data_IF_691651238702
#
_entry.id   IF_691651238702
#
_cell.length_a   1.000
_cell.length_b   1.000
_cell.length_c   1.000
_cell.angle_alpha   90.00
_cell.angle_beta   90.00
_cell.angle_gamma   90.00
#
_symmetry.space_group_name_H-M   'P 1'
#
loop_
_entity.id
_entity.type
_entity.pdbx_description
1 polymer ?
#
# COMPACT_ATOMS: atom_id res chain seq x y z
N UNK A 1 -6.26 20.00 18.45
CA UNK A 1 -6.21 20.27 17.04
C UNK A 1 -7.28 19.80 16.28
N UNK A 2 -7.00 21.08 14.94
CA UNK A 2 -8.12 20.82 14.20
C UNK A 2 -8.14 19.94 13.30
N UNK A 3 -8.77 19.04 12.34
CA UNK A 3 -8.60 18.42 11.62
C UNK A 3 -7.72 18.75 10.29
N UNK A 4 -7.80 20.64 9.77
CA UNK A 4 -6.67 20.99 9.34
C UNK A 4 -5.20 20.83 8.98
N UNK A 5 -5.31 21.38 10.51
CA UNK A 5 -3.79 21.27 11.55
C UNK A 5 -2.93 19.72 11.25
N UNK A 6 -3.99 18.97 11.96
CA UNK A 6 -2.88 17.38 11.86
C UNK A 6 -3.03 17.23 10.00
N UNK A 7 -3.82 17.77 9.12
CA UNK A 7 -3.65 17.06 7.88
C UNK A 7 -2.53 17.86 7.51
N UNK A 8 -1.91 19.51 7.61
CA UNK A 8 -1.02 19.75 7.10
C UNK A 8 0.23 19.15 7.91
N UNK A 9 0.15 19.26 9.11
CA UNK A 9 1.56 18.54 9.99
C UNK A 9 1.85 16.95 9.36
N UNK A 10 0.97 15.94 9.04
CA UNK A 10 1.16 14.51 8.53
C UNK A 10 1.77 14.56 6.97
N UNK A 11 1.30 15.96 6.49
CA UNK A 11 1.25 16.18 4.93
C UNK A 11 3.35 16.52 5.39
N UNK A 12 3.45 17.09 6.29
CA UNK A 12 5.25 18.05 6.08
C UNK A 12 5.76 16.78 6.96
N UNK A 13 5.35 16.23 7.58
CA UNK A 13 5.87 14.81 7.93
C UNK A 13 6.59 13.62 7.01
N UNK A 14 5.18 13.68 6.22
CA UNK A 14 5.73 12.97 5.16
C UNK A 14 6.53 13.29 3.96
N UNK A 15 6.21 14.21 3.89
CA UNK A 15 7.65 14.83 2.91
C UNK A 15 8.99 14.74 3.42
N UNK A 16 8.90 15.22 4.69
CA UNK A 16 10.29 14.98 5.68
C UNK A 16 11.12 13.82 5.41
N UNK A 17 10.04 12.81 6.13
CA UNK A 17 10.31 11.27 6.09
C UNK A 17 10.75 10.67 4.63
N UNK A 18 10.08 11.37 3.57
CA UNK A 18 10.56 10.69 2.28
C UNK A 18 11.54 11.57 2.09
N UNK A 19 12.18 12.95 1.85
CA UNK A 19 13.41 13.01 1.51
C UNK A 19 14.63 12.81 2.80
N UNK A 20 14.49 12.64 3.83
CA UNK A 20 15.36 11.69 5.08
C UNK A 20 15.79 10.04 4.11
N UNK A 21 14.67 9.26 4.15
CA UNK A 21 15.05 8.10 3.71
C UNK A 21 14.78 8.08 2.27
N UNK A 22 14.41 8.82 1.31
CA UNK A 22 14.55 8.67 0.28
C UNK A 22 14.14 8.23 -0.97
N UNK A 23 12.59 7.41 0.23
CA UNK A 23 11.34 6.74 -0.32
C UNK A 23 10.46 7.37 -0.95
N UNK A 24 9.69 6.80 -2.12
CA UNK A 24 8.53 7.72 -2.43
C UNK A 24 7.24 8.02 -0.81
N UNK A 25 6.89 9.17 -1.66
CA UNK A 25 5.99 9.94 -0.72
C UNK A 25 4.70 8.91 0.01
N UNK A 26 4.39 7.96 -1.13
CA UNK A 26 3.08 7.27 -0.60
C UNK A 26 3.76 5.89 0.29
N UNK A 27 5.23 5.44 0.31
CA UNK A 27 5.90 5.00 1.14
C UNK A 27 5.81 5.23 2.64
N UNK A 28 6.46 6.56 2.46
CA UNK A 28 6.40 7.20 3.79
C UNK A 28 5.14 7.42 4.49
N UNK A 29 3.82 7.98 3.42
CA UNK A 29 2.65 7.91 4.30
C UNK A 29 2.25 6.68 4.78
N UNK A 30 2.16 5.73 4.05
CA UNK A 30 2.30 4.25 4.50
C UNK A 30 3.16 3.87 6.08
N UNK A 31 3.84 3.73 5.90
CA UNK A 31 4.67 4.15 7.40
C UNK A 31 4.32 4.76 8.77
N UNK A 32 4.19 6.17 8.48
CA UNK A 32 3.59 7.01 9.31
C UNK A 32 2.46 6.89 9.65
N UNK A 33 1.20 6.23 8.92
CA UNK A 33 0.18 6.21 9.09
C UNK A 33 -0.23 4.61 9.48
N UNK A 34 0.79 3.48 8.89
CA UNK A 34 0.13 2.33 9.67
C UNK A 34 0.75 2.11 10.90
N UNK A 35 1.64 3.05 11.31
CA UNK A 35 2.32 3.33 13.07
C UNK A 35 1.70 3.82 13.89
N UNK A 36 0.70 5.08 13.13
CA UNK A 36 -0.86 5.60 14.00
C UNK A 36 -1.89 4.44 14.64
N UNK A 37 -2.18 3.58 13.40
CA UNK A 37 -3.10 2.26 13.55
C UNK A 37 -3.05 1.44 14.19
N UNK A 38 -1.32 1.12 14.47
CA UNK A 38 -0.42 -0.13 15.12
C UNK A 38 -1.25 0.46 16.73
N UNK A 39 -0.60 1.37 16.56
CA UNK A 39 -0.28 2.46 18.20
C UNK A 39 -2.31 2.94 18.38
N UNK A 40 -3.15 2.42 17.87
CA UNK A 40 -4.46 2.78 18.37
C UNK A 40 -4.84 1.33 18.15
N UNK A 41 -4.36 0.15 17.96
CA UNK A 41 -4.61 -0.93 18.16
C UNK A 41 -5.96 -1.38 17.22
N UNK A 42 -5.94 -0.51 15.54
CA UNK A 42 -6.55 -0.84 14.65
C UNK A 42 -6.21 -2.30 14.14
N UNK A 43 -4.71 -1.87 13.58
CA UNK A 43 -3.83 -2.68 12.77
C UNK A 43 -2.84 -3.79 14.10
N UNK A 44 -2.92 -4.98 13.33
CA UNK A 44 -1.66 -5.71 14.05
C UNK A 44 -0.22 -5.44 13.82
N UNK A 45 0.70 -5.50 13.97
CA UNK A 45 1.46 -5.38 13.30
C UNK A 45 1.99 -5.13 11.84
N UNK A 46 1.80 -4.13 11.43
CA UNK A 46 2.43 -3.61 10.60
C UNK A 46 3.86 -4.18 9.36
N UNK A 47 3.71 -5.06 8.65
CA UNK A 47 5.25 -5.02 7.98
C UNK A 47 4.70 -4.50 6.15
N UNK A 48 5.37 -3.41 5.75
CA UNK A 48 5.94 -2.57 4.38
C UNK A 48 6.38 -3.76 3.82
N UNK A 49 5.22 -3.63 2.73
CA UNK A 49 5.88 -4.51 1.40
C UNK A 49 4.87 -3.86 0.34
N UNK A 50 5.64 -3.34 -0.75
CA UNK A 50 5.76 -3.13 -1.44
C UNK A 50 5.49 -3.97 -3.04
N UNK A 51 4.78 -4.24 -3.66
CA UNK A 51 4.24 -5.04 -4.46
C UNK A 51 3.16 -4.28 -5.91
N UNK A 52 3.94 -4.01 -7.00
CA UNK A 52 3.24 -3.34 -8.35
C UNK A 52 3.01 -4.44 -9.01
N UNK A 53 1.80 -4.85 -9.69
CA UNK A 53 2.09 -6.09 -10.56
C UNK A 53 0.65 -6.11 -11.67
N UNK A 54 0.89 -6.18 -12.83
CA UNK A 54 -0.52 -6.84 -13.82
C UNK A 54 -0.72 -8.10 -13.91
N UNK A 55 -1.81 -8.00 -13.57
CA UNK A 55 -2.64 -9.30 -13.34
C UNK A 55 -3.07 -9.97 -14.95
N UNK A 56 -4.31 -10.95 -15.06
CA UNK A 56 -5.15 -11.41 -15.91
C UNK A 56 -5.44 -9.72 -17.11
N UNK A 57 -5.08 -9.80 -18.18
CA UNK A 57 -5.98 -8.70 -19.06
C UNK A 57 -5.43 -7.63 -18.60
N UNK A 58 -4.12 -7.48 -17.87
CA UNK A 58 -3.08 -6.15 -17.42
C UNK A 58 -4.10 -5.39 -16.27
N UNK A 59 -4.74 -5.82 -15.50
CA UNK A 59 -5.33 -5.22 -14.33
C UNK A 59 -4.42 -4.95 -13.55
N UNK A 60 -4.53 -3.75 -12.88
CA UNK A 60 -3.63 -3.31 -11.94
C UNK A 60 -3.35 -4.34 -10.64
N UNK A 61 -2.25 -4.55 -10.33
CA UNK A 61 -2.52 -5.11 -8.61
C UNK A 61 -1.56 -3.82 -8.02
N UNK A 62 -1.56 -3.80 -6.77
CA UNK A 62 -1.17 -2.72 -5.72
C UNK A 62 -1.27 -3.33 -4.15
N UNK A 63 0.34 -3.69 -3.89
CA UNK A 63 -0.09 -3.94 -2.16
C UNK A 63 0.96 -2.83 -1.91
N UNK A 64 1.08 -2.10 -0.62
CA UNK A 64 1.83 -1.45 0.00
C UNK A 64 2.19 -1.81 1.20
N UNK A 65 1.24 -2.70 1.89
CA UNK A 65 2.10 -3.89 2.82
C UNK A 65 0.75 -4.97 3.54
N UNK A 66 1.00 -5.32 4.55
CA UNK A 66 0.13 -6.19 5.11
C UNK A 66 0.18 -6.40 6.35
N UNK A 67 -0.48 -6.74 7.22
CA UNK A 67 -0.80 -6.86 8.77
C UNK A 67 -1.19 -8.33 9.20
N UNK A 68 -0.43 -9.28 9.86
CA UNK A 68 -0.95 -10.71 10.00
C UNK A 68 -1.48 -10.65 11.47
N UNK A 69 -2.43 -10.96 11.76
CA UNK A 69 -2.43 -11.58 13.15
C UNK A 69 -2.35 -13.37 13.32
N UNK A 70 -1.30 -13.10 14.11
CA UNK A 70 -1.02 -15.06 14.65
C UNK A 70 -1.65 -15.31 15.62
N UNK A 71 -2.75 -15.05 15.64
CA UNK A 71 -3.48 -15.23 16.61
C UNK A 71 -4.69 -16.16 16.17
N UNK A 72 -5.42 -15.60 15.20
CA UNK A 72 -6.59 -15.76 14.20
C UNK A 72 -5.83 -16.25 13.06
N UNK A 73 -5.33 -16.12 12.29
CA UNK A 73 -4.49 -16.18 11.22
C UNK A 73 -5.07 -15.32 10.06
N UNK A 74 -5.53 -14.02 10.50
CA UNK A 74 -6.44 -13.25 9.56
C UNK A 74 -5.15 -12.30 9.25
N UNK A 75 -4.91 -12.27 8.11
CA UNK A 75 -4.15 -11.33 6.98
C UNK A 75 -4.53 -10.20 6.21
N UNK A 76 -4.45 -8.57 6.95
CA UNK A 76 -5.13 -7.84 6.49
C UNK A 76 -4.03 -7.26 5.08
N UNK A 77 -4.66 -6.96 4.14
CA UNK A 77 -3.53 -6.21 3.45
C UNK A 77 -4.24 -4.79 2.75
N UNK A 78 -3.31 -3.54 2.67
CA UNK A 78 -3.32 -2.72 2.68
C UNK A 78 -2.43 -2.16 1.38
N UNK A 79 -3.25 -0.80 1.10
CA UNK A 79 -3.07 0.17 0.17
C UNK A 79 -3.40 1.65 0.63
N UNK A 80 -2.58 2.31 -0.24
CA UNK A 80 -2.26 3.84 0.33
C UNK A 80 -2.95 4.61 -1.12
N UNK A 81 -4.06 5.37 -1.13
CA UNK A 81 -4.24 6.15 -2.49
C UNK A 81 -3.92 7.54 -1.57
N UNK A 82 -2.39 7.54 -1.51
CA UNK A 82 -2.04 9.32 -1.46
C UNK A 82 -1.34 9.89 -2.59
N UNK A 83 -1.91 11.07 -2.66
CA UNK A 83 -1.22 12.06 -3.69
C UNK A 83 -1.02 13.03 -3.39
N UNK A 84 -0.50 13.16 -2.19
CA UNK A 84 0.82 14.45 -1.58
C UNK A 84 -0.03 16.16 -2.03
N UNK A 85 -1.31 15.89 -2.68
CA UNK A 85 -1.49 17.45 -2.41
C UNK A 85 -2.10 17.86 -1.15
N UNK A 86 -2.58 19.58 -1.20
CA UNK A 86 -2.75 19.73 -0.10
C UNK A 86 -4.44 20.21 -0.33
N UNK A 87 -4.88 19.89 -1.03
CA UNK A 87 -6.39 20.02 -2.02
C UNK A 87 -7.18 18.89 -1.56
N UNK A 88 -8.22 19.60 -0.76
CA UNK A 88 -9.20 18.43 -0.35
C UNK A 88 -9.48 17.70 -1.50
N UNK A 89 -9.60 16.34 -1.75
CA UNK A 89 -9.92 15.43 -2.76
C UNK A 89 -11.44 14.67 -2.13
N UNK A 90 -12.38 14.36 -3.31
CA UNK A 90 -13.73 14.02 -2.42
C UNK A 90 -13.21 12.40 -3.41
N UNK A 91 -12.87 11.32 -2.57
CA UNK A 91 -12.76 10.27 -3.10
C UNK A 91 -14.19 9.75 -3.28
N UNK A 92 -14.33 9.21 -4.55
CA UNK A 92 -15.90 8.62 -5.04
C UNK A 92 -16.27 7.18 -4.73
N UNK A 93 -16.89 6.94 -4.82
CA UNK A 93 -17.54 5.40 -4.87
C UNK A 93 -16.45 4.95 -5.32
N UNK A 94 -17.20 4.58 -6.93
CA UNK A 94 -16.33 4.37 -7.72
C UNK A 94 -14.68 3.96 -7.88
N UNK A 95 -14.45 5.17 -7.62
CA UNK A 95 -12.63 5.27 -6.95
C UNK A 95 -12.39 4.37 -5.94
N UNK A 96 -12.92 4.11 -4.74
CA UNK A 96 -12.66 3.80 -3.97
C UNK A 96 -12.87 2.24 -4.23
N UNK A 97 -14.14 1.75 -5.06
CA UNK A 97 -14.00 0.71 -5.57
C UNK A 97 -13.37 -0.23 -6.13
N UNK A 98 -12.79 0.64 -7.15
CA UNK A 98 -11.04 0.60 -8.08
C UNK A 98 -10.24 0.06 -7.32
N UNK A 99 -9.71 0.42 -6.11
CA UNK A 99 -8.90 0.94 -5.80
C UNK A 99 -9.06 -0.40 -4.45
N UNK A 100 -9.96 -0.71 -4.26
CA UNK A 100 -10.40 -2.02 -3.24
C UNK A 100 -10.20 -3.27 -4.32
N UNK A 101 -10.44 -3.07 -5.02
CA UNK A 101 -10.16 -4.55 -6.49
C UNK A 101 -8.79 -5.10 -6.65
N UNK A 102 -7.53 -3.69 -5.87
CA UNK A 102 -6.02 -4.23 -6.31
C UNK A 102 -5.65 -5.51 -5.65
N UNK A 103 -6.16 -5.38 -4.51
CA UNK A 103 -5.97 -6.51 -3.35
C UNK A 103 -6.51 -7.81 -3.41
N UNK A 104 -8.00 -7.52 -3.91
CA UNK A 104 -8.39 -8.57 -4.45
C UNK A 104 -7.84 -9.55 -5.52
N UNK A 105 -7.70 -8.72 -6.45
CA UNK A 105 -6.82 -9.25 -7.81
C UNK A 105 -5.53 -9.83 -7.52
N UNK A 106 -4.76 -9.48 -6.65
CA UNK A 106 -3.68 -9.62 -5.76
C UNK A 106 -3.61 -11.55 -5.21
N UNK A 107 -4.61 -11.62 -4.59
CA UNK A 107 -5.57 -12.98 -3.85
C UNK A 107 -5.48 -13.43 -4.89
N UNK A 108 -6.62 -13.28 -6.05
CA UNK A 108 -7.13 -14.51 -6.88
C UNK A 108 -5.74 -14.83 -7.98
N UNK A 109 -5.09 -13.78 -8.26
CA UNK A 109 -3.87 -14.03 -9.16
C UNK A 109 -2.32 -15.10 -8.11
N UNK A 110 -2.86 -14.80 -6.83
CA UNK A 110 -1.62 -15.79 -5.89
C UNK A 110 -2.15 -16.97 -6.14
N UNK A 111 -3.22 -17.63 -5.95
CA UNK A 111 -4.34 -18.69 -6.15
C UNK A 111 -4.71 -19.27 -6.93
N UNK A 112 -4.87 -18.66 -8.33
CA UNK A 112 -5.16 -19.29 -9.49
C UNK A 112 -4.48 -19.33 -10.72
N UNK A 113 -3.37 -17.93 -10.40
CA UNK A 113 -2.70 -18.15 -11.90
C UNK A 113 -1.07 -18.00 -11.64
N UNK A 114 -0.35 -19.47 -10.22
CA UNK A 114 0.78 -18.83 -10.00
C UNK A 114 1.53 -17.80 -9.84
N UNK A 115 1.27 -16.51 -9.60
CA UNK A 115 2.37 -15.46 -9.12
C UNK A 115 3.33 -15.69 -8.86
N UNK A 116 3.66 -16.01 -8.35
CA UNK A 116 5.34 -17.01 -7.45
C UNK A 116 5.92 -17.46 -9.12
N UNK A 117 5.70 -18.09 -9.99
CA UNK A 117 6.07 -18.29 -10.70
C UNK A 117 6.51 -17.10 -12.36
N UNK A 118 5.64 -16.46 -12.03
CA UNK A 118 5.85 -14.98 -13.20
C UNK A 118 6.90 -13.94 -12.43
N UNK A 119 7.09 -13.81 -11.31
CA UNK A 119 7.74 -13.06 -10.56
C UNK A 119 9.03 -13.05 -10.98
N UNK A 120 9.18 -14.73 -10.93
CA UNK A 120 10.72 -15.88 -11.20
C UNK A 120 11.22 -15.08 -12.44
N UNK A 121 10.17 -15.89 -13.11
CA UNK A 121 10.66 -15.47 -14.44
C UNK A 121 11.04 -13.34 -15.05
N UNK A 122 10.18 -13.03 -14.23
CA UNK A 122 10.23 -11.36 -14.52
C UNK A 122 11.68 -11.02 -13.79
N UNK A 123 11.66 -11.41 -12.90
CA UNK A 123 13.58 -11.00 -12.09
C UNK A 123 14.65 -11.71 -12.91
N UNK A 124 14.38 -12.79 -13.70
CA UNK A 124 15.26 -13.34 -14.52
C UNK A 124 15.31 -12.74 -15.88
N UNK A 125 14.54 -12.16 -16.51
CA UNK A 125 15.03 -11.10 -17.40
C UNK A 125 15.45 -9.80 -16.95
N UNK A 126 15.59 -9.10 -16.01
CA UNK A 126 16.14 -8.00 -15.45
C UNK A 126 17.53 -8.08 -14.74
N UNK A 127 17.92 -9.65 -14.77
CA UNK A 127 19.16 -9.79 -14.33
C UNK A 127 20.57 -10.10 -15.02
N UNK A 128 20.45 -9.41 -16.39
CA UNK A 128 22.17 -9.50 -16.91
C UNK A 128 21.75 -8.12 -18.30
N UNK A 129 22.52 -7.22 -17.33
CA UNK A 129 22.93 -5.92 -17.88
C UNK A 129 24.35 -5.42 -17.20
#
# INVERSE_FOLDING_TARGET
MELQEFRKELIEDVRSTAAAYGEGSSAAFVGIFSNYLVNAEVLPDFEATFYLGAGLRNRKIRIDGYALDEFDYTMNLIIADFQGENAERTLTKSEAEQIFEWPIRFVDETFNNNLHKKNRDQQCCCGFN
#
